data_IF_111369259604
#
_entry.id   IF_111369259604
#
_cell.length_a   1.000
_cell.length_b   1.000
_cell.length_c   1.000
_cell.angle_alpha   90.00
_cell.angle_beta   90.00
_cell.angle_gamma   90.00
#
_symmetry.space_group_name_H-M   'P 1'
#
loop_
_entity.id
_entity.type
_entity.pdbx_description
1 polymer ?
#
# COMPACT_ATOMS: atom_id res chain seq x y z
N UNK A 1 -22.30 4.15 -7.90
CA UNK A 1 -22.42 4.04 -6.47
C UNK A 1 -21.11 4.40 -5.96
N UNK A 2 -20.96 4.96 -4.77
CA UNK A 2 -19.62 5.35 -4.36
C UNK A 2 -20.20 5.37 -2.65
N UNK A 3 -19.40 4.40 -2.22
CA UNK A 3 -19.31 4.37 -0.53
C UNK A 3 -18.08 4.67 0.00
N UNK A 4 -18.85 5.66 1.07
CA UNK A 4 -17.36 5.99 1.92
C UNK A 4 -17.39 5.05 3.33
N UNK A 5 -16.37 4.85 3.50
CA UNK A 5 -15.99 4.07 4.77
C UNK A 5 -14.93 4.66 5.20
N UNK A 6 -14.98 4.87 7.45
CA UNK A 6 -13.89 5.01 7.93
C UNK A 6 -13.11 4.25 7.67
N UNK A 7 -11.28 4.87 7.41
CA UNK A 7 -10.15 4.15 7.46
C UNK A 7 -9.28 4.53 8.38
N UNK A 8 -8.10 3.69 8.30
CA UNK A 8 -6.93 4.45 9.63
C UNK A 8 -6.02 5.20 8.72
N UNK A 9 -4.90 6.17 9.15
CA UNK A 9 -4.27 6.98 8.17
C UNK A 9 -3.33 5.94 7.74
N UNK A 10 -2.98 4.84 8.02
CA UNK A 10 -2.24 4.13 7.98
C UNK A 10 -2.53 3.18 6.53
N UNK A 11 -3.94 2.75 6.46
CA UNK A 11 -4.83 2.87 5.42
C UNK A 11 -4.46 3.36 4.19
N UNK A 12 -4.82 4.53 4.69
CA UNK A 12 -5.23 5.20 3.70
C UNK A 12 -3.75 5.67 3.07
N UNK A 13 -2.31 5.41 4.07
CA UNK A 13 -1.19 5.93 2.73
C UNK A 13 -0.83 4.62 2.37
N UNK A 14 -1.11 3.07 2.88
CA UNK A 14 -1.03 1.79 2.06
C UNK A 14 -1.53 2.02 0.75
N UNK A 15 -2.93 2.22 0.45
CA UNK A 15 -3.58 2.70 -0.85
C UNK A 15 -3.12 3.42 -1.67
N UNK A 16 -2.49 4.58 -1.03
CA UNK A 16 -1.50 5.22 -2.32
C UNK A 16 -0.43 4.96 -2.50
N UNK A 17 0.03 4.52 -2.12
CA UNK A 17 1.34 3.27 -2.08
C UNK A 17 0.99 2.61 -3.26
N UNK A 18 0.10 1.65 -3.22
CA UNK A 18 0.02 0.06 -3.98
C UNK A 18 -0.37 1.51 -5.06
N UNK A 19 -1.57 2.40 -5.39
CA UNK A 19 -1.59 3.04 -6.50
C UNK A 19 -0.75 3.61 -7.21
N UNK A 20 0.45 3.98 -6.48
CA UNK A 20 1.33 4.60 -7.23
C UNK A 20 2.38 3.36 -7.89
N UNK A 21 2.27 2.11 -7.61
CA UNK A 21 2.39 1.13 -8.28
C UNK A 21 1.90 0.49 -9.02
N UNK A 22 0.67 0.68 -9.08
CA UNK A 22 -0.55 0.48 -10.09
C UNK A 22 -0.09 0.99 -11.41
N UNK A 23 -0.17 2.65 -11.23
CA UNK A 23 0.14 4.05 -11.99
C UNK A 23 1.65 3.85 -12.88
N UNK A 24 2.87 3.10 -11.86
CA UNK A 24 4.34 2.64 -12.71
C UNK A 24 3.85 1.20 -14.03
N UNK A 25 2.73 0.05 -13.48
CA UNK A 25 2.78 -1.15 -13.92
C UNK A 25 1.99 -1.42 -14.77
N UNK A 26 0.82 -0.79 -14.74
CA UNK A 26 -0.29 -1.17 -15.29
C UNK A 26 0.13 0.12 -17.08
N UNK A 27 -0.38 -0.98 -17.91
CA UNK A 27 -0.09 -0.06 -19.20
C UNK A 27 -1.93 0.18 -19.98
N UNK A 28 -2.86 -0.44 -19.35
CA UNK A 28 -4.22 -0.54 -20.31
C UNK A 28 -4.57 1.33 -20.08
N UNK A 29 -4.68 2.05 -20.83
CA UNK A 29 -5.19 3.19 -20.72
C UNK A 29 -6.45 3.42 -19.89
N UNK A 30 -7.68 2.72 -19.87
CA UNK A 30 -8.60 3.10 -19.66
C UNK A 30 -8.29 2.54 -18.03
N UNK A 31 -7.94 1.79 -17.51
CA UNK A 31 -7.41 1.34 -16.47
C UNK A 31 -6.68 2.53 -16.06
N UNK A 32 -5.37 3.17 -16.18
CA UNK A 32 -4.67 4.00 -15.82
C UNK A 32 -5.72 4.95 -15.41
N UNK A 33 -6.41 5.45 -15.95
CA UNK A 33 -7.26 6.28 -16.17
C UNK A 33 -7.79 6.06 -14.58
N UNK A 34 -8.73 5.61 -14.66
CA UNK A 34 -8.97 5.36 -13.22
C UNK A 34 -8.03 4.86 -11.52
N UNK A 35 -6.92 4.45 -12.03
CA UNK A 35 -5.92 4.36 -11.23
C UNK A 35 -5.35 5.94 -10.77
N UNK A 36 -5.36 7.03 -11.85
CA UNK A 36 -5.57 8.20 -11.71
C UNK A 36 -6.19 8.96 -10.83
N UNK A 37 -7.43 9.07 -11.43
CA UNK A 37 -8.81 9.05 -10.68
C UNK A 37 -8.56 9.08 -8.82
N UNK A 38 -8.63 7.60 -8.76
CA UNK A 38 -8.59 7.34 -7.77
C UNK A 38 -7.71 7.63 -6.48
N UNK A 39 -6.19 7.74 -7.38
CA UNK A 39 -4.88 8.48 -6.59
C UNK A 39 -5.21 10.07 -6.17
N UNK A 40 -5.92 10.70 -7.37
CA UNK A 40 -6.36 12.35 -6.69
C UNK A 40 -6.92 12.22 -5.88
N UNK A 41 -8.33 11.64 -5.90
CA UNK A 41 -8.98 11.22 -4.63
C UNK A 41 -8.25 11.36 -3.27
N UNK A 42 -7.92 10.13 -3.21
CA UNK A 42 -7.35 9.86 -1.66
C UNK A 42 -5.99 10.73 -1.70
N UNK A 43 -5.23 11.57 -2.74
CA UNK A 43 -3.97 12.33 -2.27
C UNK A 43 -4.66 13.77 -1.60
N UNK A 44 -6.30 14.38 -1.73
CA UNK A 44 -7.21 15.20 -1.34
C UNK A 44 -7.31 14.59 0.20
N UNK A 45 -7.53 13.28 0.00
CA UNK A 45 -8.20 13.21 1.41
C UNK A 45 -6.87 13.12 2.68
N UNK A 46 -5.32 12.56 2.11
CA UNK A 46 -4.41 12.98 2.64
C UNK A 46 -4.03 14.52 2.96
N UNK A 47 -3.93 15.26 2.32
CA UNK A 47 -4.05 17.04 2.01
C UNK A 47 -5.08 17.16 3.18
N UNK A 48 -6.15 16.94 3.44
CA UNK A 48 -7.39 17.25 4.10
C UNK A 48 -7.02 17.12 5.63
N UNK A 49 -6.61 15.39 6.12
CA UNK A 49 -5.80 15.14 7.49
C UNK A 49 -4.60 15.84 7.98
N UNK A 50 -3.53 15.89 7.03
CA UNK A 50 -2.09 16.77 7.32
C UNK A 50 -2.70 18.21 7.69
N UNK A 51 -3.57 18.64 7.03
CA UNK A 51 -4.09 20.26 7.51
C UNK A 51 -5.32 20.36 8.66
N UNK A 52 -5.06 19.00 9.07
CA UNK A 52 -6.56 19.33 10.46
C UNK A 52 -5.18 19.49 11.70
N UNK A 53 -5.86 20.38 13.06
CA UNK A 53 -5.49 20.88 13.44
C UNK A 53 -4.45 20.22 14.42
N UNK A 54 -3.82 18.98 14.14
CA UNK A 54 -2.81 18.10 14.89
C UNK A 54 -1.95 18.35 14.54
N UNK A 55 -0.56 18.82 15.03
CA UNK A 55 0.75 18.55 14.56
C UNK A 55 1.49 16.98 14.76
N UNK A 56 1.85 16.58 13.23
CA UNK A 56 2.70 15.56 13.02
C UNK A 56 3.82 15.48 12.84
N UNK A 57 4.76 14.39 12.76
CA UNK A 57 6.07 14.52 12.60
C UNK A 57 5.94 14.10 10.84
N UNK A 58 5.81 15.75 10.09
CA UNK A 58 5.33 15.00 8.63
C UNK A 58 6.60 14.80 7.93
N UNK A 59 8.30 15.01 7.92
CA UNK A 59 9.03 14.33 7.55
C UNK A 59 9.52 13.01 8.11
N UNK A 60 8.56 12.34 9.19
CA UNK A 60 8.39 11.13 9.91
C UNK A 60 7.64 9.91 8.81
N UNK A 61 6.32 10.58 9.02
CA UNK A 61 4.98 10.47 8.07
C UNK A 61 5.50 9.75 6.48
N UNK A 62 6.22 11.02 5.36
CA UNK A 62 6.73 10.42 4.48
C UNK A 62 8.04 9.92 4.50
N UNK A 63 8.87 9.41 5.24
CA UNK A 63 9.51 8.09 5.47
C UNK A 63 9.18 6.99 5.59
N UNK A 64 8.19 7.02 6.31
CA UNK A 64 7.47 5.66 6.77
C UNK A 64 6.57 5.16 5.21
N UNK A 65 5.93 6.45 4.47
CA UNK A 65 5.50 6.15 3.53
C UNK A 65 5.89 5.24 2.50
N UNK A 66 7.85 5.87 1.93
CA UNK A 66 8.68 5.51 1.06
C UNK A 66 8.76 4.04 1.25
N UNK A 67 8.91 3.54 3.03
CA UNK A 67 9.12 2.33 3.07
C UNK A 67 8.00 1.18 2.94
N UNK A 68 7.06 1.69 3.29
CA UNK A 68 5.83 1.20 3.17
C UNK A 68 5.71 0.60 0.99
N UNK A 69 6.20 1.81 0.50
CA UNK A 69 6.10 1.06 -1.03
C UNK A 69 7.19 0.80 -1.21
N UNK A 70 7.84 0.59 -0.88
CA UNK A 70 9.26 -0.51 -0.97
C UNK A 70 8.69 -2.12 -0.49
N UNK A 71 7.92 -1.80 0.40
CA UNK A 71 7.48 -2.83 0.75
C UNK A 71 6.47 -3.76 -0.33
N UNK A 72 5.73 -2.52 -0.31
CA UNK A 72 4.25 -2.86 -1.61
C UNK A 72 4.54 -3.63 -2.90
N UNK A 73 5.78 -2.32 -3.12
CA UNK A 73 6.33 -2.76 -4.26
C UNK A 73 7.13 -4.41 -4.60
N UNK A 74 7.88 -5.11 -3.44
CA UNK A 74 8.41 -6.50 -2.92
C UNK A 74 6.96 -7.31 -2.96
N UNK A 75 6.09 -6.69 -2.75
CA UNK A 75 4.71 -7.83 -2.76
C UNK A 75 4.57 -8.57 -4.23
N UNK A 76 4.22 -6.89 -5.09
CA UNK A 76 3.81 -7.10 -5.99
C UNK A 76 4.86 -7.96 -6.49
N UNK A 77 6.26 -8.06 -6.59
CA UNK A 77 7.20 -8.80 -7.49
C UNK A 77 6.77 -10.06 -6.87
N UNK A 78 6.96 -10.62 -5.87
CA UNK A 78 6.77 -11.36 -5.32
C UNK A 78 5.34 -12.36 -5.61
N UNK A 79 4.13 -11.98 -5.69
CA UNK A 79 2.91 -12.17 -5.79
C UNK A 79 3.18 -12.35 -7.61
N UNK A 80 3.89 -11.56 -8.44
CA UNK A 80 3.84 -12.32 -9.87
C UNK A 80 4.22 -13.31 -9.58
N UNK A 81 5.74 -13.91 -8.95
CA UNK A 81 6.88 -15.12 -9.37
C UNK A 81 5.53 -16.04 -8.84
N UNK A 82 4.60 -16.00 -7.92
CA UNK A 82 3.65 -17.10 -7.46
C UNK A 82 3.18 -17.23 -8.90
N UNK A 83 2.06 -16.55 -9.14
CA UNK A 83 1.23 -16.65 -10.42
C UNK A 83 2.47 -17.27 -11.57
N UNK A 84 3.63 -17.14 -11.75
CA UNK A 84 4.13 -17.50 -12.29
C UNK A 84 4.49 -19.00 -12.15
N UNK A 85 5.07 -19.50 -11.03
CA UNK A 85 5.03 -20.53 -10.31
C UNK A 85 3.55 -21.47 -10.82
N UNK A 86 2.22 -20.75 -10.36
CA UNK A 86 1.12 -21.68 -10.69
C UNK A 86 0.80 -21.78 -12.26
N UNK A 87 1.11 -21.05 -12.70
CA UNK A 87 1.36 -21.43 -14.49
C UNK A 87 2.10 -21.85 -14.96
N UNK A 88 3.39 -22.58 -14.51
CA UNK A 88 4.14 -24.00 -14.98
C UNK A 88 3.74 -24.88 -14.12
N UNK A 89 2.95 -24.67 -13.21
CA UNK A 89 3.22 -25.73 -12.10
C UNK A 89 3.95 -26.09 -11.22
N UNK A 90 5.16 -25.48 -11.20
CA UNK A 90 6.19 -25.54 -10.49
C UNK A 90 6.29 -25.24 -8.98
N UNK A 91 5.68 -26.18 -7.75
CA UNK A 91 5.45 -25.83 -6.26
C UNK A 91 6.76 -26.72 -5.67
N UNK A 92 7.62 -26.58 -6.23
CA UNK A 92 9.29 -27.07 -5.35
C UNK A 92 9.38 -25.90 -4.17
N UNK A 93 10.90 -26.23 -4.05
CA UNK A 93 11.19 -25.36 -3.13
C UNK A 93 10.74 -23.70 -2.91
N UNK A 94 11.22 -23.03 -4.43
CA UNK A 94 11.10 -21.95 -4.88
C UNK A 94 9.64 -21.43 -4.38
N UNK A 95 8.59 -21.91 -4.72
CA UNK A 95 6.79 -21.86 -4.59
C UNK A 95 6.89 -21.35 -2.92
N UNK A 96 7.41 -22.58 -2.46
CA UNK A 96 7.54 -22.41 -0.66
C UNK A 96 8.19 -21.11 -0.01
N UNK A 97 8.93 -20.65 -0.65
CA UNK A 97 10.23 -20.02 -0.23
C UNK A 97 9.43 -18.56 -1.15
N UNK A 98 8.78 -18.25 -1.65
CA UNK A 98 8.02 -17.16 -2.16
C UNK A 98 6.52 -17.13 -1.29
N UNK A 99 6.16 -18.13 -1.13
CA UNK A 99 4.51 -18.06 -0.26
C UNK A 99 5.14 -17.04 1.41
N UNK A 100 6.20 -17.62 1.76
CA UNK A 100 6.84 -17.30 3.22
C UNK A 100 7.17 -16.36 2.73
N UNK A 101 7.69 -15.64 1.89
CA UNK A 101 7.93 -13.91 1.52
C UNK A 101 6.80 -13.22 1.86
N UNK A 102 5.93 -13.78 1.05
CA UNK A 102 4.45 -12.68 1.14
C UNK A 102 4.44 -12.82 2.60
N UNK A 103 4.29 -13.80 3.55
CA UNK A 103 3.84 -13.57 4.81
C UNK A 103 5.08 -12.64 5.39
N UNK A 104 6.12 -12.68 5.40
CA UNK A 104 7.25 -11.97 5.99
C UNK A 104 6.96 -10.59 5.48
N UNK A 105 6.60 -10.08 4.25
CA UNK A 105 6.25 -8.66 3.99
C UNK A 105 4.93 -8.14 4.09
N UNK A 106 3.99 -8.47 4.28
CA UNK A 106 2.94 -8.31 5.12
C UNK A 106 2.83 -7.85 6.50
N UNK A 107 3.92 -8.95 7.17
CA UNK A 107 3.63 -9.03 8.49
C UNK A 107 4.56 -7.18 8.80
N UNK A 108 5.83 -6.99 7.76
CA UNK A 108 6.34 -5.61 7.54
C UNK A 108 4.99 -4.62 7.19
N UNK A 109 4.24 -4.43 6.51
CA UNK A 109 3.55 -3.81 6.53
C UNK A 109 2.68 -3.32 7.14
N UNK A 110 2.32 -4.16 7.79
CA UNK A 110 1.47 -3.85 8.91
C UNK A 110 2.08 -3.06 10.32
N UNK A 111 3.23 -3.37 10.21
CA UNK A 111 3.93 -2.64 11.47
C UNK A 111 4.22 -1.33 10.72
N UNK A 112 4.47 -0.69 9.60
CA UNK A 112 4.23 0.31 8.75
C UNK A 112 3.40 1.17 9.22
N UNK A 113 2.26 0.04 8.82
CA UNK A 113 0.68 1.02 9.07
C UNK A 113 0.31 1.39 10.57
N UNK A 114 0.83 0.56 11.36
CA UNK A 114 0.56 1.10 12.87
C UNK A 114 1.32 1.79 13.13
N UNK A 115 2.62 2.20 12.24
CA UNK A 115 3.46 3.21 13.02
C UNK A 115 2.63 4.41 12.45
N UNK A 116 2.35 4.72 11.39
CA UNK A 116 1.80 5.62 10.99
C UNK A 116 0.48 6.08 11.49
N UNK A 117 -0.31 4.98 11.93
CA UNK A 117 -1.21 5.50 12.76
C UNK A 117 -0.91 6.10 14.12
N UNK A 118 0.46 5.29 14.82
CA UNK A 118 0.29 6.31 16.29
C UNK A 118 0.86 7.28 15.60
N UNK A 119 2.03 7.78 14.41
CA UNK A 119 2.67 9.17 14.73
C UNK A 119 1.10 10.05 14.26
N UNK A 120 0.16 9.45 13.34
CA UNK A 120 -0.96 10.73 13.11
C UNK A 120 -2.19 10.36 14.26
N UNK A 121 -1.64 9.95 15.56
CA UNK A 121 -2.76 9.14 16.39
C UNK A 121 -4.23 9.61 15.86
N UNK A 122 -4.37 8.41 14.51
CA UNK A 122 -5.41 7.92 13.91
C UNK A 122 -6.46 7.41 15.02
N UNK A 123 -8.10 7.98 14.68
CA UNK A 123 -8.42 6.97 15.73
C UNK A 123 -9.45 5.57 15.22
N UNK A 124 -8.93 5.40 13.86
CA UNK A 124 -9.04 4.10 13.65
C UNK A 124 -7.85 3.64 13.70
N UNK A 125 -7.68 2.07 14.11
CA UNK A 125 -6.55 1.64 14.07
C UNK A 125 -6.56 0.25 14.14
N UNK A 126 -5.42 -0.56 13.12
CA UNK A 126 -5.75 -2.31 13.02
C UNK A 126 -4.41 -2.49 13.16
#
# INVERSE_FOLDING_TARGET
>A
MKINIPVSTGELVDKLTILEIKKMMIKDVDKLKEVKNEQSQLNQKLNDTLQDSVKFDIPLLFALKADLFEINLSLWSIEDNIRYCEKIKDFSAEFIRLARDVYHANDKRFDLKNQINEITNSDVKK
#
